data_IF_110785535429
#
_entry.id   IF_110785535429
#
_cell.length_a   1.000
_cell.length_b   1.000
_cell.length_c   1.000
_cell.angle_alpha   90.00
_cell.angle_beta   90.00
_cell.angle_gamma   90.00
#
_symmetry.space_group_name_H-M   'P 1'
#
loop_
_entity.id
_entity.type
_entity.pdbx_description
1 polymer ?
#
# COMPACT_ATOMS: atom_id res chain seq x y z
N UNK A 1 3.16 68.51 -55.51
CA UNK A 1 3.70 67.82 -54.50
C UNK A 1 2.73 66.69 -53.90
N UNK A 2 3.13 65.58 -53.59
CA UNK A 2 2.47 64.56 -53.26
C UNK A 2 2.99 63.91 -52.16
N UNK A 3 2.10 63.30 -51.41
CA UNK A 3 2.13 63.07 -50.05
C UNK A 3 2.20 61.65 -50.23
N UNK A 4 3.84 60.86 -49.90
CA UNK A 4 3.91 59.50 -49.42
C UNK A 4 2.96 59.09 -48.20
N UNK A 5 2.05 58.35 -48.38
CA UNK A 5 1.20 57.72 -46.73
C UNK A 5 2.30 56.54 -46.47
N UNK A 6 3.27 55.93 -45.70
CA UNK A 6 3.73 55.22 -45.40
C UNK A 6 2.95 54.49 -44.06
N UNK A 7 2.37 53.16 -44.49
CA UNK A 7 1.59 52.34 -43.74
C UNK A 7 2.14 51.35 -42.93
N UNK A 8 2.03 51.25 -41.40
CA UNK A 8 2.95 51.07 -40.55
C UNK A 8 2.12 49.61 -40.12
N UNK A 9 2.59 48.52 -41.15
CA UNK A 9 2.21 46.75 -40.55
C UNK A 9 2.77 46.71 -39.20
N UNK A 10 2.21 46.81 -38.48
CA UNK A 10 1.89 46.38 -36.96
C UNK A 10 2.16 44.66 -37.25
N UNK A 11 3.74 44.01 -36.49
CA UNK A 11 3.31 42.28 -37.01
C UNK A 11 2.44 42.35 -35.24
N UNK A 12 1.00 41.19 -35.88
CA UNK A 12 0.32 40.71 -34.41
C UNK A 12 1.88 39.25 -34.30
N UNK A 13 1.77 39.96 -33.14
CA UNK A 13 2.97 38.41 -32.45
C UNK A 13 1.66 37.41 -31.94
N UNK A 14 1.46 36.34 -32.85
CA UNK A 14 0.87 34.70 -31.89
C UNK A 14 0.75 34.20 -31.13
N UNK A 15 1.16 34.80 -29.87
CA UNK A 15 1.36 33.99 -28.48
C UNK A 15 0.94 32.20 -29.40
N UNK A 16 2.18 31.51 -29.64
CA UNK A 16 1.77 30.47 -29.07
C UNK A 16 1.36 29.61 -27.79
N UNK A 17 0.45 29.24 -28.18
CA UNK A 17 0.10 27.58 -27.04
C UNK A 17 1.68 26.93 -26.68
N UNK A 18 1.79 27.09 -25.27
CA UNK A 18 2.84 26.43 -24.95
C UNK A 18 2.88 24.75 -25.48
N UNK A 19 4.17 24.19 -25.34
CA UNK A 19 4.04 22.65 -25.72
C UNK A 19 3.22 21.71 -25.28
N UNK A 20 1.95 21.26 -25.95
CA UNK A 20 1.25 20.69 -25.68
C UNK A 20 2.02 19.01 -26.11
N UNK A 21 2.19 18.52 -25.00
CA UNK A 21 2.42 16.60 -24.94
C UNK A 21 1.32 16.34 -26.12
N UNK A 22 1.90 15.95 -26.98
CA UNK A 22 0.77 15.25 -28.45
C UNK A 22 0.57 13.83 -27.45
N UNK A 23 -1.07 13.23 -27.36
CA UNK A 23 -1.62 12.41 -26.99
C UNK A 23 -0.73 11.01 -27.76
N UNK A 24 -0.43 10.29 -26.79
CA UNK A 24 -0.03 8.85 -27.50
C UNK A 24 -0.91 8.20 -27.94
N UNK A 25 -0.86 8.35 -29.33
CA UNK A 25 -1.86 7.98 -30.04
C UNK A 25 -2.66 6.40 -29.74
N UNK A 26 -3.46 6.70 -29.24
CA UNK A 26 -4.58 5.65 -28.82
C UNK A 26 -5.13 5.41 -27.79
N UNK A 27 -3.95 6.62 -26.69
CA UNK A 27 -4.54 6.16 -25.17
C UNK A 27 -5.87 7.69 -24.92
N UNK A 28 -6.84 7.55 -23.71
CA UNK A 28 -7.74 8.01 -23.50
C UNK A 28 -7.10 9.26 -22.62
N UNK A 29 -8.30 10.16 -22.37
CA UNK A 29 -6.75 11.85 -21.82
C UNK A 29 -7.58 10.90 -20.41
N UNK A 30 -6.43 11.60 -19.43
CA UNK A 30 -7.22 11.35 -18.20
C UNK A 30 -7.65 12.54 -17.25
N UNK A 31 -8.40 11.92 -16.56
CA UNK A 31 -9.61 13.05 -16.15
C UNK A 31 -9.28 13.20 -14.25
N UNK A 32 -9.13 14.36 -13.98
CA UNK A 32 -9.09 14.53 -12.66
C UNK A 32 -10.68 13.63 -11.61
N UNK A 33 -11.56 14.00 -12.62
CA UNK A 33 -13.06 14.06 -11.99
C UNK A 33 -12.98 15.40 -11.40
N UNK A 34 -14.40 15.60 -10.99
CA UNK A 34 -14.89 16.68 -10.10
C UNK A 34 -15.92 16.29 -9.21
N UNK A 35 -16.71 17.68 -8.14
CA UNK A 35 -17.50 17.37 -7.11
C UNK A 35 -18.51 17.53 -7.90
N UNK A 36 -19.26 16.10 -8.34
CA UNK A 36 -20.36 15.83 -8.57
C UNK A 36 -20.90 14.79 -8.10
N UNK A 37 -22.67 14.09 -8.76
CA UNK A 37 -23.27 13.12 -8.20
C UNK A 37 -23.38 12.10 -9.47
N UNK A 38 -22.71 12.85 -10.42
CA UNK A 38 -22.95 11.58 -11.94
C UNK A 38 -22.14 10.88 -12.24
N UNK A 39 -22.36 9.32 -12.61
CA UNK A 39 -21.60 8.17 -12.27
C UNK A 39 -20.78 7.96 -14.00
N UNK A 40 -20.19 9.57 -14.07
CA UNK A 40 -18.82 9.32 -15.64
C UNK A 40 -18.22 9.80 -14.90
N UNK A 41 -16.85 9.38 -16.11
CA UNK A 41 -15.67 9.86 -15.84
C UNK A 41 -15.01 11.07 -15.62
N UNK A 42 -15.56 11.90 -16.15
CA UNK A 42 -15.91 13.54 -15.76
C UNK A 42 -16.01 13.97 -14.40
N UNK A 43 -16.72 13.45 -13.66
CA UNK A 43 -17.37 13.57 -12.35
C UNK A 43 -16.15 12.47 -11.05
N UNK A 44 -15.90 11.28 -11.53
CA UNK A 44 -15.82 10.55 -10.49
C UNK A 44 -13.95 10.67 -11.02
N UNK A 45 -13.23 11.07 -11.72
CA UNK A 45 -11.81 10.66 -12.50
C UNK A 45 -12.10 9.91 -12.68
N UNK A 46 -10.62 9.34 -13.76
CA UNK A 46 -10.04 8.04 -14.40
C UNK A 46 -9.65 7.03 -13.24
N UNK A 47 -9.56 7.78 -12.10
CA UNK A 47 -9.50 6.33 -10.59
C UNK A 47 -10.56 6.09 -10.59
N UNK A 48 -11.24 6.99 -9.83
CA UNK A 48 -12.89 6.41 -9.47
C UNK A 48 -13.91 5.69 -10.64
N UNK A 49 -13.46 5.90 -12.13
CA UNK A 49 -14.22 5.64 -12.83
C UNK A 49 -13.66 3.84 -13.23
N UNK A 50 -12.61 3.66 -13.44
CA UNK A 50 -11.61 2.53 -13.13
C UNK A 50 -11.88 1.58 -11.93
N UNK A 51 -12.34 2.34 -11.33
CA UNK A 51 -12.69 1.63 -9.67
C UNK A 51 -14.32 0.86 -10.05
N UNK A 52 -15.33 1.93 -10.41
CA UNK A 52 -16.42 1.10 -10.37
C UNK A 52 -16.70 -0.28 -11.57
N UNK A 53 -16.92 -1.46 -10.70
CA UNK A 53 -16.98 -2.28 -11.15
C UNK A 53 -17.76 -2.88 -12.35
N UNK A 54 -19.27 -2.34 -11.89
CA UNK A 54 -19.70 -2.17 -13.17
C UNK A 54 -20.11 -1.96 -14.39
N UNK A 55 -19.15 -0.53 -14.66
CA UNK A 55 -18.74 -0.44 -16.02
C UNK A 55 -17.57 -1.04 -16.64
N UNK A 56 -16.37 -0.93 -15.48
CA UNK A 56 -15.12 -1.61 -15.53
C UNK A 56 -15.42 -2.85 -16.11
N UNK A 57 -16.03 -3.54 -15.51
CA UNK A 57 -16.24 -5.13 -16.11
C UNK A 57 -16.63 -5.00 -17.63
N UNK A 58 -17.28 -4.26 -17.89
CA UNK A 58 -18.58 -4.61 -19.39
C UNK A 58 -17.34 -3.75 -20.37
N UNK A 59 -16.65 -3.14 -19.67
CA UNK A 59 -15.95 -2.42 -21.15
C UNK A 59 -14.17 -2.78 -21.72
N UNK A 60 -13.52 -3.09 -20.05
CA UNK A 60 -12.25 -3.19 -19.75
C UNK A 60 -12.02 -4.72 -19.03
N UNK A 61 -12.71 -5.51 -18.29
CA UNK A 61 -12.77 -6.59 -17.49
C UNK A 61 -12.05 -6.43 -16.41
N UNK A 62 -10.45 -5.88 -16.49
CA UNK A 62 -10.12 -5.70 -15.49
C UNK A 62 -9.68 -3.79 -15.44
N UNK A 63 -9.10 -3.56 -13.84
CA UNK A 63 -8.99 -2.32 -13.52
C UNK A 63 -7.66 -1.80 -13.75
N UNK A 64 -6.23 -2.29 -13.92
CA UNK A 64 -5.29 -2.38 -15.01
C UNK A 64 -5.59 -1.88 -16.40
N UNK A 65 -6.10 -3.27 -17.23
CA UNK A 65 -6.82 -2.58 -18.50
C UNK A 65 -7.60 -1.29 -18.89
N UNK A 66 -8.55 -0.77 -17.83
CA UNK A 66 -8.72 0.95 -17.70
C UNK A 66 -8.05 1.51 -17.48
N UNK A 67 -7.00 1.40 -16.33
CA UNK A 67 -5.76 2.49 -16.53
C UNK A 67 -5.06 2.18 -17.88
N UNK A 68 -4.41 1.01 -18.22
CA UNK A 68 -3.32 1.27 -19.64
C UNK A 68 -4.26 1.38 -20.37
N UNK A 69 -5.38 2.13 -21.01
CA UNK A 69 -5.73 2.67 -21.85
C UNK A 69 -5.80 4.05 -21.95
N UNK A 70 -5.26 4.73 -20.38
CA UNK A 70 -5.79 5.85 -20.38
C UNK A 70 -3.95 6.73 -20.27
N UNK A 71 -3.99 7.77 -20.94
CA UNK A 71 -3.05 8.83 -20.75
C UNK A 71 -2.40 8.94 -19.45
N UNK A 72 -1.01 8.67 -19.12
CA UNK A 72 -0.70 8.77 -17.74
C UNK A 72 -0.95 10.46 -17.08
N UNK A 73 -1.49 10.03 -15.67
CA UNK A 73 -1.95 11.56 -14.62
C UNK A 73 -0.85 12.61 -15.44
N UNK A 74 -1.29 13.22 -15.72
CA UNK A 74 -0.38 15.02 -16.10
C UNK A 74 0.29 15.16 -14.76
N UNK A 75 1.51 15.80 -15.13
CA UNK A 75 2.28 15.95 -13.94
C UNK A 75 2.08 17.47 -13.11
N UNK A 76 0.89 18.42 -13.83
CA UNK A 76 0.33 19.43 -13.26
C UNK A 76 -0.56 19.43 -12.41
N UNK A 77 -1.17 17.68 -12.68
CA UNK A 77 -2.57 17.62 -12.41
C UNK A 77 -2.41 17.94 -10.65
N UNK A 78 -3.36 18.15 -10.15
CA UNK A 78 -3.99 18.21 -8.47
C UNK A 78 -3.17 17.38 -7.73
N UNK A 79 -2.55 17.67 -7.01
CA UNK A 79 -1.78 16.22 -6.13
C UNK A 79 -3.69 15.39 -5.21
N UNK A 80 -3.04 14.32 -5.45
CA UNK A 80 -4.08 13.52 -4.54
C UNK A 80 -3.68 13.47 -3.26
N UNK A 81 -4.82 13.62 -2.20
CA UNK A 81 -4.83 13.66 -0.41
C UNK A 81 -3.79 12.94 0.17
N UNK A 82 -3.12 13.31 0.52
CA UNK A 82 -2.20 11.95 1.76
C UNK A 82 -3.55 11.57 2.35
N UNK A 83 -3.55 10.02 2.67
CA UNK A 83 -4.23 8.92 3.54
C UNK A 83 -3.14 8.45 4.63
N UNK A 84 -3.73 8.58 5.98
CA UNK A 84 -3.32 8.01 6.93
C UNK A 84 -3.47 6.40 7.38
N UNK A 85 -3.92 5.74 6.16
CA UNK A 85 -4.60 4.59 6.47
C UNK A 85 -5.08 4.08 7.90
N UNK A 86 -6.08 3.18 7.95
CA UNK A 86 -7.18 2.49 8.78
C UNK A 86 -6.02 1.46 9.66
N UNK A 87 -5.96 0.81 8.68
CA UNK A 87 -4.86 -0.41 9.31
C UNK A 87 -5.80 -1.66 9.63
N UNK A 88 -7.22 -1.67 9.46
CA UNK A 88 -8.41 -2.43 9.89
C UNK A 88 -8.95 -3.12 8.80
N UNK A 89 -8.90 -4.78 9.17
CA UNK A 89 -9.00 -5.42 8.02
C UNK A 89 -8.91 -5.03 5.96
N UNK A 90 -7.91 -5.23 6.28
CA UNK A 90 -6.76 -4.82 4.97
C UNK A 90 -6.67 -5.53 4.43
N UNK A 91 -6.50 -7.39 5.58
CA UNK A 91 -5.86 -8.54 5.14
C UNK A 91 -7.09 -9.30 4.06
N UNK A 92 -8.39 -8.70 4.39
CA UNK A 92 -9.86 -9.23 3.68
C UNK A 92 -10.12 -7.91 2.59
N UNK A 93 -9.19 -7.49 2.18
CA UNK A 93 -9.37 -6.67 0.95
C UNK A 93 -9.33 -7.10 -0.24
N UNK A 94 -9.72 -7.38 -1.25
CA UNK A 94 -9.62 -8.19 -2.23
C UNK A 94 -8.62 -7.43 -3.38
N UNK A 95 -8.51 -5.77 -2.96
CA UNK A 95 -7.71 -4.91 -3.98
C UNK A 95 -6.92 -4.37 -2.94
N UNK A 96 -5.65 -4.55 -2.69
CA UNK A 96 -4.65 -3.42 -1.77
C UNK A 96 -5.39 -2.12 -1.97
N UNK A 97 -6.17 -1.13 -1.30
CA UNK A 97 -6.77 0.27 -1.15
C UNK A 97 -5.93 0.75 -0.14
N UNK A 98 -4.97 2.53 -0.91
CA UNK A 98 -4.70 3.17 -0.27
C UNK A 98 -5.15 3.59 1.48
N UNK A 99 -6.99 3.87 1.55
CA UNK A 99 -7.35 4.22 2.19
C UNK A 99 -7.19 3.31 3.64
N UNK A 100 -6.82 1.82 3.12
CA UNK A 100 -6.27 1.02 4.09
C UNK A 100 -5.17 1.14 4.69
N UNK A 101 -4.13 0.56 3.78
CA UNK A 101 -2.55 0.85 3.68
C UNK A 101 -2.14 2.09 4.46
N UNK A 102 -2.73 3.42 3.89
CA UNK A 102 -2.20 4.82 3.83
C UNK A 102 -0.79 4.77 2.87
N UNK A 103 -0.92 6.08 2.78
CA UNK A 103 0.03 6.70 1.27
C UNK A 103 1.47 5.93 1.58
N UNK A 104 2.12 5.97 2.62
CA UNK A 104 3.29 5.82 2.68
C UNK A 104 3.88 4.47 2.52
N UNK A 105 2.82 3.36 3.30
CA UNK A 105 3.45 2.11 2.87
C UNK A 105 2.40 1.43 1.82
N UNK A 106 1.52 1.94 1.30
CA UNK A 106 0.57 2.28 -0.23
C UNK A 106 2.18 2.23 -1.12
N UNK A 107 2.34 2.92 -1.15
CA UNK A 107 3.72 3.65 -2.20
C UNK A 107 5.22 3.29 -2.16
N UNK A 108 5.44 2.63 -0.34
CA UNK A 108 5.98 1.57 -0.52
C UNK A 108 6.82 0.53 -1.14
N UNK A 109 5.37 -0.12 -0.47
CA UNK A 109 5.49 -1.27 -0.79
C UNK A 109 4.66 -1.58 -2.17
N UNK A 110 4.80 -0.75 -3.10
CA UNK A 110 4.07 -0.81 -4.47
C UNK A 110 2.84 -1.65 -5.03
N UNK A 111 1.82 -1.28 -3.76
CA UNK A 111 0.40 -1.56 -4.00
C UNK A 111 -0.52 -0.88 -4.75
N UNK A 112 0.13 0.09 -5.60
CA UNK A 112 -0.85 0.52 -6.97
C UNK A 112 -1.31 -0.61 -7.98
N UNK A 113 -1.75 -0.56 -8.87
CA UNK A 113 -2.15 -1.02 -10.03
C UNK A 113 -1.12 -0.64 -10.61
N UNK A 114 -0.09 -1.88 -11.46
CA UNK A 114 0.86 -1.84 -12.29
C UNK A 114 0.64 -1.06 -13.27
N UNK A 115 1.83 -0.16 -13.57
CA UNK A 115 1.89 0.85 -14.94
C UNK A 115 1.77 1.86 -14.00
N UNK A 116 0.69 1.80 -13.12
CA UNK A 116 0.47 3.68 -12.40
C UNK A 116 1.75 4.18 -12.18
N UNK A 117 2.41 3.75 -11.56
CA UNK A 117 3.94 4.39 -11.27
C UNK A 117 5.24 3.76 -11.23
N UNK A 118 6.28 4.51 -11.30
CA UNK A 118 7.24 3.52 -11.52
C UNK A 118 8.38 3.36 -10.24
N UNK A 119 8.11 4.06 -9.49
CA UNK A 119 8.70 3.80 -8.10
C UNK A 119 7.79 4.71 -7.41
N UNK A 120 8.70 4.05 -6.18
CA UNK A 120 7.74 5.07 -4.54
C UNK A 120 7.86 6.62 -4.63
N UNK A 121 8.86 6.87 -5.23
CA UNK A 121 9.42 8.58 -5.10
C UNK A 121 7.88 9.35 -6.48
N UNK A 122 7.79 8.40 -7.36
CA UNK A 122 6.49 9.16 -8.28
C UNK A 122 5.44 8.97 -7.54
N UNK A 123 4.98 7.55 -6.52
CA UNK A 123 3.33 7.52 -6.40
C UNK A 123 3.31 8.62 -5.13
N UNK A 124 4.43 9.04 -4.31
CA UNK A 124 4.79 9.74 -3.34
C UNK A 124 4.80 11.59 -3.84
N UNK A 125 5.42 11.75 -4.75
CA UNK A 125 5.20 13.22 -5.87
C UNK A 125 3.80 13.25 -6.29
N UNK A 126 2.96 12.28 -6.43
CA UNK A 126 1.69 12.34 -6.83
C UNK A 126 0.92 12.52 -5.76
N UNK A 127 1.35 12.93 -4.35
CA UNK A 127 0.60 12.83 -3.09
C UNK A 127 0.64 14.67 -2.11
N UNK A 128 -0.45 14.77 -1.77
CA UNK A 128 -0.11 15.90 -1.00
C UNK A 128 1.13 15.58 0.31
N UNK A 129 1.91 16.50 0.70
CA UNK A 129 2.80 16.32 1.31
C UNK A 129 1.88 16.05 2.87
N UNK A 130 2.80 14.89 3.15
CA UNK A 130 2.48 14.28 4.64
C UNK A 130 1.83 15.22 5.65
N UNK A 131 0.90 14.76 6.54
CA UNK A 131 0.90 16.20 7.63
C UNK A 131 2.13 15.55 8.55
N UNK A 132 2.14 16.79 9.50
CA UNK A 132 3.46 16.61 10.72
C UNK A 132 3.56 15.50 11.32
N UNK A 133 2.50 15.25 11.57
CA UNK A 133 2.34 13.78 12.83
C UNK A 133 3.15 12.36 11.95
N UNK A 134 2.41 12.31 10.82
CA UNK A 134 2.67 11.36 9.72
C UNK A 134 4.35 11.21 10.01
N UNK A 135 5.46 12.68 9.15
CA UNK A 135 6.23 12.79 8.99
C UNK A 135 7.49 12.24 10.56
N UNK A 136 6.79 12.48 11.91
CA UNK A 136 7.39 11.66 12.82
C UNK A 136 7.38 10.45 13.14
N UNK A 137 6.33 9.60 12.87
CA UNK A 137 6.79 8.06 12.50
C UNK A 137 7.29 7.19 11.51
N UNK A 138 7.93 8.38 10.17
CA UNK A 138 8.65 7.80 9.22
C UNK A 138 10.11 7.72 9.56
N UNK A 139 10.02 9.22 10.57
CA UNK A 139 11.89 9.38 11.05
C UNK A 139 11.25 8.71 12.26
N UNK A 140 11.30 7.13 12.75
CA UNK A 140 11.33 6.62 13.93
C UNK A 140 12.68 6.05 13.53
N UNK A 141 14.03 6.90 14.34
CA UNK A 141 15.47 6.42 14.21
C UNK A 141 15.68 4.48 14.99
N UNK A 142 16.13 3.81 13.99
CA UNK A 142 16.38 1.97 14.52
C UNK A 142 15.87 2.14 15.91
N UNK A 143 14.70 1.19 15.97
CA UNK A 143 14.75 0.56 17.04
C UNK A 143 15.23 0.63 17.91
N UNK A 144 15.09 0.63 18.59
CA UNK A 144 15.70 0.54 20.42
C UNK A 144 15.58 -1.15 20.39
N UNK A 145 16.43 -2.00 20.82
CA UNK A 145 16.51 -3.02 20.54
C UNK A 145 15.21 -3.56 21.54
N UNK A 146 13.87 -3.54 20.89
CA UNK A 146 13.02 -3.87 21.91
C UNK A 146 13.37 -5.27 22.81
N UNK A 147 13.14 -5.38 24.34
CA UNK A 147 13.68 -6.76 24.99
C UNK A 147 12.86 -7.75 24.09
N UNK A 148 13.59 -9.08 24.26
CA UNK A 148 13.03 -9.70 23.92
C UNK A 148 12.47 -10.87 24.63
N UNK A 149 11.33 -11.26 24.48
CA UNK A 149 10.43 -11.71 24.68
C UNK A 149 10.76 -13.39 24.93
N UNK A 150 9.81 -13.91 26.29
CA UNK A 150 10.41 -15.47 26.83
C UNK A 150 10.23 -16.28 25.54
N UNK A 151 10.93 -17.29 25.56
CA UNK A 151 10.98 -18.39 24.73
C UNK A 151 9.67 -19.33 25.60
N UNK A 152 8.45 -19.58 24.65
CA UNK A 152 7.59 -20.53 25.28
C UNK A 152 7.18 -21.54 24.96
N UNK A 153 7.32 -23.00 26.25
CA UNK A 153 7.00 -23.67 25.76
C UNK A 153 5.79 -24.04 25.29
N UNK A 154 5.36 -25.38 24.26
CA UNK A 154 3.78 -25.79 23.80
C UNK A 154 2.91 -25.47 25.59
N UNK A 155 1.88 -25.53 25.79
CA UNK A 155 1.16 -25.68 27.13
C UNK A 155 0.33 -27.61 27.07
N UNK A 156 0.55 -27.74 27.89
CA UNK A 156 0.03 -28.97 28.74
C UNK A 156 -1.16 -29.46 27.76
N UNK A 157 -1.38 -30.11 27.38
CA UNK A 157 -2.78 -30.72 27.14
C UNK A 157 -4.14 -30.47 28.04
N UNK A 158 -3.77 -30.39 29.55
CA UNK A 158 -4.48 -30.14 30.68
C UNK A 158 -4.92 -28.23 30.40
N UNK A 159 -4.28 -27.85 29.42
CA UNK A 159 -4.46 -26.27 29.61
C UNK A 159 -5.74 -26.25 28.54
N UNK A 160 -6.87 -25.87 29.44
CA UNK A 160 -8.45 -25.63 29.01
C UNK A 160 -8.35 -24.37 28.05
N UNK A 161 -7.38 -23.82 28.46
CA UNK A 161 -7.52 -21.75 27.41
C UNK A 161 -7.20 -22.27 25.94
N UNK A 162 -6.51 -23.30 26.06
CA UNK A 162 -5.71 -23.44 24.44
C UNK A 162 -6.53 -24.59 23.56
N UNK A 163 -7.98 -24.33 24.06
CA UNK A 163 -9.44 -25.22 23.89
C UNK A 163 -9.90 -24.58 22.75
N UNK A 164 -9.77 -23.03 23.16
CA UNK A 164 -10.77 -21.97 22.41
C UNK A 164 -10.40 -21.34 21.44
N UNK A 165 -10.78 -19.60 21.43
CA UNK A 165 -9.70 -18.64 20.61
C UNK A 165 -8.89 -18.38 20.36
N UNK A 166 -7.65 -19.21 21.36
CA UNK A 166 -6.21 -19.20 21.60
C UNK A 166 -5.91 -20.05 21.32
N UNK A 167 -6.23 -20.82 20.20
CA UNK A 167 -5.64 -22.14 20.02
C UNK A 167 -4.41 -22.34 19.00
N UNK A 168 -4.17 -21.17 17.76
CA UNK A 168 -3.09 -20.72 17.43
C UNK A 168 -2.30 -20.09 18.00
N UNK A 169 -2.41 -19.32 19.28
CA UNK A 169 -1.52 -18.47 20.13
C UNK A 169 -0.20 -18.77 20.21
N UNK A 170 0.78 -18.13 20.58
CA UNK A 170 1.98 -18.52 20.98
C UNK A 170 2.50 -19.59 22.15
N UNK A 171 1.50 -18.70 23.21
CA UNK A 171 1.39 -19.83 24.00
C UNK A 171 1.08 -21.12 24.32
N UNK A 172 -0.01 -21.50 23.49
CA UNK A 172 -0.51 -22.69 23.21
C UNK A 172 0.42 -23.30 22.48
N UNK A 173 0.52 -23.17 21.06
CA UNK A 173 1.51 -24.60 20.40
C UNK A 173 2.84 -24.02 20.59
N UNK A 174 3.63 -23.39 21.10
CA UNK A 174 5.22 -22.66 21.77
C UNK A 174 5.42 -21.63 20.61
N UNK A 175 6.97 -21.18 20.60
CA UNK A 175 7.54 -19.73 20.42
C UNK A 175 8.29 -20.70 19.21
N UNK A 176 8.47 -21.95 18.89
CA UNK A 176 9.13 -23.07 18.12
C UNK A 176 8.02 -22.87 16.74
N UNK A 177 7.23 -23.71 17.22
CA UNK A 177 5.82 -24.28 16.36
C UNK A 177 5.08 -22.99 15.66
N UNK A 178 4.81 -21.54 16.99
CA UNK A 178 4.75 -20.70 16.19
C UNK A 178 5.22 -19.87 14.91
N UNK A 179 6.60 -19.46 15.12
CA UNK A 179 7.21 -19.10 14.09
C UNK A 179 7.95 -19.64 13.41
N UNK A 180 7.94 -21.13 12.77
CA UNK A 180 8.03 -22.18 11.98
C UNK A 180 7.37 -22.52 11.16
N UNK A 181 5.94 -22.18 11.28
CA UNK A 181 5.11 -23.38 10.94
C UNK A 181 3.85 -22.49 9.41
N UNK A 182 4.42 -22.67 8.71
CA UNK A 182 3.83 -22.07 7.60
C UNK A 182 2.63 -22.08 7.50
N UNK A 183 1.64 -22.70 7.83
CA UNK A 183 0.13 -22.40 8.45
C UNK A 183 0.04 -21.39 8.86
N UNK A 184 0.85 -20.72 9.92
CA UNK A 184 0.73 -19.53 10.45
C UNK A 184 1.40 -18.18 10.20
N UNK A 185 1.57 -18.28 8.84
CA UNK A 185 2.25 -17.55 7.82
C UNK A 185 1.60 -15.74 7.66
N UNK A 186 0.43 -15.87 8.28
CA UNK A 186 -0.47 -14.29 8.51
C UNK A 186 0.72 -13.79 9.46
N UNK A 187 0.51 -12.33 9.17
CA UNK A 187 1.58 -11.61 9.72
C UNK A 187 1.54 -12.05 11.24
N UNK A 188 2.56 -12.30 12.02
CA UNK A 188 2.69 -13.26 13.21
C UNK A 188 2.16 -11.84 14.01
N UNK A 189 1.53 -11.02 14.42
CA UNK A 189 0.98 -9.86 14.72
C UNK A 189 0.90 -11.00 16.33
N UNK A 190 1.38 -10.29 17.39
CA UNK A 190 1.82 -10.30 18.57
C UNK A 190 0.72 -9.61 19.39
N UNK A 191 0.57 -9.93 20.51
CA UNK A 191 -0.39 -9.19 21.36
C UNK A 191 -0.03 -7.31 21.25
N UNK A 192 1.15 -7.17 21.05
CA UNK A 192 1.30 -5.73 20.93
C UNK A 192 1.62 -5.24 20.17
N UNK A 193 1.17 -5.89 18.83
CA UNK A 193 1.16 -5.03 17.32
C UNK A 193 2.27 -5.85 16.32
N UNK A 194 3.27 -6.06 17.30
CA UNK A 194 4.27 -6.47 16.24
C UNK A 194 4.08 -7.54 15.11
N UNK A 195 4.61 -7.50 13.96
CA UNK A 195 4.38 -8.16 12.70
C UNK A 195 6.06 -8.82 12.29
N UNK A 196 6.06 -9.96 12.16
CA UNK A 196 7.65 -10.58 12.00
C UNK A 196 7.31 -11.02 10.36
N UNK A 197 8.18 -10.95 9.69
CA UNK A 197 8.16 -11.28 7.97
C UNK A 197 9.06 -12.66 7.66
N UNK A 198 9.32 -13.19 8.61
CA UNK A 198 9.87 -14.38 8.80
C UNK A 198 10.09 -15.03 9.60
N UNK A 199 10.51 -16.49 9.92
CA UNK A 199 10.79 -17.21 11.39
C UNK A 199 11.83 -17.14 11.83
N UNK A 200 13.35 -16.74 11.24
CA UNK A 200 14.25 -15.98 12.19
C UNK A 200 13.84 -14.77 12.55
N UNK A 201 13.31 -13.80 12.13
CA UNK A 201 13.00 -12.38 12.61
C UNK A 201 11.82 -12.68 13.82
N UNK A 202 11.30 -13.70 13.96
CA UNK A 202 10.30 -13.99 14.87
C UNK A 202 11.30 -14.90 16.24
N UNK A 203 11.92 -15.88 15.78
CA UNK A 203 12.73 -16.28 16.88
C UNK A 203 13.86 -15.30 17.14
N UNK A 204 14.57 -14.39 16.53
CA UNK A 204 15.80 -13.56 17.26
C UNK A 204 14.85 -12.43 17.86
N UNK A 205 13.65 -12.41 17.66
CA UNK A 205 12.72 -11.19 18.83
C UNK A 205 12.64 -12.13 20.24
N UNK A 206 13.10 -13.34 19.96
CA UNK A 206 12.57 -14.17 21.60
C UNK A 206 13.92 -14.29 22.00
N UNK A 207 14.40 -14.87 23.78
CA UNK A 207 14.68 -15.25 24.61
C UNK A 207 15.68 -16.28 23.95
N UNK A 208 16.78 -16.97 24.13
CA UNK A 208 17.04 -18.42 23.67
C UNK A 208 16.33 -19.56 24.23
N UNK A 209 15.94 -20.34 23.48
CA UNK A 209 15.16 -22.01 24.45
C UNK A 209 15.99 -22.10 25.63
N UNK A 210 15.32 -22.09 26.54
CA UNK A 210 15.32 -23.05 27.44
C UNK A 210 16.17 -24.76 27.23
N UNK A 211 17.54 -24.30 27.53
CA UNK A 211 17.97 -25.71 28.10
C UNK A 211 16.69 -26.74 29.11
N UNK A 212 16.32 -27.75 28.06
CA UNK A 212 15.74 -28.50 28.59
C UNK A 212 16.56 -29.31 30.05
N UNK A 213 16.16 -28.73 31.39
CA UNK A 213 16.95 -29.96 32.26
C UNK A 213 16.46 -31.13 33.01
N UNK A 214 15.55 -31.10 32.22
CA UNK A 214 14.42 -32.46 32.31
C UNK A 214 14.99 -33.50 31.06
N UNK A 215 15.43 -34.32 31.32
CA UNK A 215 15.65 -35.66 30.37
C UNK A 215 14.85 -36.60 30.29
N UNK A 216 13.83 -36.05 31.05
CA UNK A 216 12.70 -37.28 30.99
C UNK A 216 11.71 -36.99 30.15
N UNK A 217 12.02 -35.97 29.45
CA UNK A 217 10.50 -35.06 28.23
C UNK A 217 10.55 -36.28 26.91
N UNK A 218 9.76 -37.21 27.26
CA UNK A 218 9.81 -37.93 26.14
C UNK A 218 9.58 -36.95 24.75
N UNK A 219 10.21 -37.32 23.89
CA UNK A 219 10.34 -36.72 22.75
C UNK A 219 8.93 -37.99 22.03
N UNK A 220 8.29 -37.79 21.45
CA UNK A 220 7.66 -38.05 20.56
C UNK A 220 8.08 -38.05 19.06
N UNK A 221 8.55 -38.92 17.86
CA UNK A 221 9.48 -39.02 16.85
C UNK A 221 8.49 -38.13 15.97
N UNK A 222 8.80 -37.48 15.08
CA UNK A 222 8.29 -36.72 13.75
C UNK A 222 7.95 -37.71 12.91
N UNK A 223 6.59 -37.55 12.66
CA UNK A 223 5.95 -38.97 11.22
C UNK A 223 6.22 -38.17 9.79
#
# INVERSE_FOLDING_TARGET
MKPILFSTLLPLVLALPGPQTQPAEGKLPWKKGSVCLALTEDCMGTIGWCNLEAQRKKEFGARENCLAQRERRPADAPKLPWMKGTGYDCAYALTPEERCYGTALFCREGLYPQGQYTDEKECLSDREDAPADAKKKQDLPGEKPKAKKPFLQPAPDSDTSCMTFDRGSERCVGTKYYCTNDIMKFPYTDEDGSVYNSAAECLGAREPEPQSADSDRIVFPDN
#
